data_IF_949266179814
#
_entry.id   IF_949266179814
#
_cell.length_a   1.000
_cell.length_b   1.000
_cell.length_c   1.000
_cell.angle_alpha   90.00
_cell.angle_beta   90.00
_cell.angle_gamma   90.00
#
_symmetry.space_group_name_H-M   'P 1'
#
loop_
_entity.id
_entity.type
_entity.pdbx_description
1 polymer ?
#
# COMPACT_ATOMS: atom_id res chain seq x y z
N UNK A 1 3.20 -5.08 -6.20
CA UNK A 1 2.68 -3.31 -5.70
C UNK A 1 1.26 -3.75 -5.13
N UNK A 2 -0.01 -3.75 -5.82
CA UNK A 2 -1.12 -3.55 -5.75
C UNK A 2 -1.27 -4.58 -4.21
N UNK A 3 -0.92 -5.58 -4.47
CA UNK A 3 -0.98 -6.65 -3.53
C UNK A 3 -0.24 -6.35 -2.07
N UNK A 4 0.82 -5.67 -2.04
CA UNK A 4 1.81 -5.31 -0.57
C UNK A 4 0.55 -4.37 -0.03
N UNK A 5 0.01 -3.36 -0.97
CA UNK A 5 -0.71 -2.28 -0.99
C UNK A 5 -2.06 -2.48 -0.30
N UNK A 6 -2.71 -3.64 -0.37
CA UNK A 6 -3.79 -3.85 -0.11
C UNK A 6 -4.06 -5.05 1.38
N UNK A 7 -2.24 -5.82 1.38
CA UNK A 7 -2.05 -6.72 2.33
C UNK A 7 -1.80 -5.51 3.58
N UNK A 8 -1.46 -4.07 3.29
CA UNK A 8 -0.58 -2.79 4.56
C UNK A 8 -2.26 -2.46 4.87
N UNK A 9 -3.20 -2.31 4.31
CA UNK A 9 -4.42 -2.00 4.07
C UNK A 9 -5.04 -2.87 5.29
N UNK A 10 -5.55 -3.90 5.03
CA UNK A 10 -6.31 -5.39 5.62
C UNK A 10 -5.39 -5.46 7.58
N UNK A 11 -3.77 -5.32 7.32
CA UNK A 11 -2.95 -5.14 8.57
C UNK A 11 -3.24 -4.04 9.77
N UNK A 12 -3.15 -3.01 9.02
CA UNK A 12 -3.49 -1.72 9.56
C UNK A 12 -4.92 -1.89 10.31
N UNK A 13 -5.92 -1.81 9.37
CA UNK A 13 -7.17 -2.29 10.30
C UNK A 13 -7.35 -3.16 10.91
N UNK A 14 -6.88 -4.46 10.80
CA UNK A 14 -6.71 -5.78 12.30
C UNK A 14 -6.03 -4.77 13.07
N UNK A 15 -4.85 -4.11 12.82
CA UNK A 15 -3.97 -3.48 14.10
C UNK A 15 -4.98 -2.80 15.02
N UNK A 16 -5.55 -2.26 14.26
CA UNK A 16 -6.32 -0.82 14.49
C UNK A 16 -7.88 -1.20 15.70
N UNK A 17 -8.18 -2.21 15.11
CA UNK A 17 -9.12 -3.22 15.91
C UNK A 17 -8.20 -3.70 17.32
N UNK A 18 -7.53 -4.17 17.55
CA UNK A 18 -6.33 -4.50 18.68
C UNK A 18 -6.09 -3.33 19.41
N UNK A 19 -5.79 -1.84 18.86
CA UNK A 19 -5.55 -0.94 19.51
C UNK A 19 -6.13 -0.21 20.22
N UNK A 20 -7.61 -0.88 20.55
CA UNK A 20 -8.73 0.30 21.43
C UNK A 20 -8.92 1.38 20.44
N UNK A 21 -8.83 2.46 21.89
CA UNK A 21 -9.92 3.54 20.84
C UNK A 21 -8.74 4.66 21.79
N UNK A 22 -8.08 5.38 20.63
CA UNK A 22 -7.32 6.33 20.87
C UNK A 22 -6.40 7.03 19.38
N UNK A 23 -5.60 7.66 19.79
CA UNK A 23 -4.74 8.69 18.20
C UNK A 23 -4.26 7.46 17.81
N UNK A 24 -3.41 6.27 18.27
CA UNK A 24 -2.62 5.50 17.32
C UNK A 24 -3.94 4.74 16.52
N UNK A 25 -5.04 4.41 16.99
CA UNK A 25 -6.20 3.66 16.39
C UNK A 25 -6.56 4.24 15.17
N UNK A 26 -6.82 5.80 15.22
CA UNK A 26 -7.06 6.67 14.53
C UNK A 26 -5.89 6.73 13.10
N UNK A 27 -4.65 6.64 13.63
CA UNK A 27 -3.46 6.89 12.78
C UNK A 27 -3.54 5.39 11.77
N UNK A 28 -4.05 4.57 12.29
CA UNK A 28 -3.87 2.68 12.03
C UNK A 28 -5.04 3.00 11.16
N UNK A 29 -6.37 3.29 11.05
CA UNK A 29 -7.11 3.86 10.42
C UNK A 29 -7.15 4.48 8.56
N UNK A 30 -5.99 5.63 9.31
CA UNK A 30 -6.11 6.61 8.47
C UNK A 30 -4.71 5.51 7.38
N UNK A 31 -3.72 5.00 7.96
CA UNK A 31 -2.74 4.08 6.96
C UNK A 31 -4.03 3.29 6.31
N UNK A 32 -4.71 2.60 7.00
CA UNK A 32 -5.57 1.34 6.15
C UNK A 32 -6.22 2.30 5.41
N UNK A 33 -7.10 2.93 5.42
CA UNK A 33 -7.87 3.81 4.27
C UNK A 33 -6.66 4.08 3.29
N UNK A 34 -5.60 5.08 3.73
CA UNK A 34 -5.00 5.30 2.70
C UNK A 34 -4.53 4.07 1.24
N UNK A 35 -3.52 3.22 2.23
CA UNK A 35 -3.24 1.94 1.29
C UNK A 35 -4.50 1.33 0.68
N UNK A 36 -5.57 1.54 0.98
CA UNK A 36 -6.58 0.99 0.58
C UNK A 36 -6.84 1.98 -0.81
N UNK A 37 -7.04 3.18 -0.87
CA UNK A 37 -7.68 4.18 -2.17
C UNK A 37 -5.92 3.88 -3.29
N UNK A 38 -4.63 3.74 -2.56
CA UNK A 38 -3.62 3.81 -3.74
C UNK A 38 -3.71 1.98 -4.12
N UNK A 39 -3.69 1.02 -3.70
CA UNK A 39 -4.31 -0.22 -4.42
C UNK A 39 -5.37 -0.36 -5.12
N UNK A 40 -6.33 0.83 -5.25
CA UNK A 40 -7.31 0.66 -6.04
C UNK A 40 -6.96 1.67 -7.35
N UNK A 41 -5.68 2.97 -7.00
CA UNK A 41 -5.09 3.35 -7.94
C UNK A 41 -4.64 2.51 -9.04
N UNK A 42 -3.79 1.78 -7.77
CA UNK A 42 -2.47 0.83 -8.72
C UNK A 42 -3.51 0.00 -9.65
N UNK A 43 -4.64 -0.77 -8.92
CA UNK A 43 -5.15 -1.66 -9.91
C UNK A 43 -5.81 -1.14 -11.14
N UNK A 44 -6.00 0.36 -11.12
CA UNK A 44 -6.52 0.81 -12.31
C UNK A 44 -6.03 0.90 -13.43
N UNK A 45 -4.08 0.88 -12.93
CA UNK A 45 -3.24 0.69 -13.80
C UNK A 45 -2.87 -0.51 -14.56
N UNK A 46 -3.20 -1.63 -14.22
CA UNK A 46 -2.74 -3.26 -14.82
C UNK A 46 -3.46 -3.15 -15.60
N UNK A 47 -3.27 -3.89 -16.63
CA UNK A 47 -3.27 -4.68 -18.07
C UNK A 47 -4.81 -5.87 -17.29
N UNK A 48 -5.68 -5.80 -18.23
CA UNK A 48 -6.99 -6.61 -17.87
C UNK A 48 -6.15 -7.98 -17.79
N UNK A 49 -5.35 -8.54 -17.95
CA UNK A 49 -4.89 -9.85 -18.30
C UNK A 49 -3.67 -9.58 -16.97
N UNK A 50 -3.78 -8.97 -16.33
CA UNK A 50 -2.97 -8.96 -15.18
C UNK A 50 -3.58 -10.15 -14.03
N UNK A 51 -3.14 -11.14 -14.03
CA UNK A 51 -3.47 -12.17 -12.33
C UNK A 51 -3.17 -11.33 -11.05
N UNK A 52 -3.60 -11.61 -10.62
CA UNK A 52 -3.47 -10.95 -8.76
C UNK A 52 -3.48 -11.98 -7.76
N UNK A 53 -3.98 -13.05 -7.90
CA UNK A 53 -4.06 -14.46 -7.23
C UNK A 53 -3.01 -14.87 -6.64
N UNK A 54 -1.65 -14.49 -7.26
CA UNK A 54 -0.88 -15.22 -6.53
C UNK A 54 -0.54 -15.20 -4.95
N UNK A 55 0.47 -15.71 -4.34
CA UNK A 55 0.01 -15.45 -2.69
C UNK A 55 1.12 -14.45 -2.00
N UNK A 56 -0.24 -14.20 -0.74
CA UNK A 56 -0.35 -13.42 -0.16
C UNK A 56 0.43 -12.99 0.60
N UNK A 57 1.27 -11.90 0.95
CA UNK A 57 2.23 -11.27 1.63
C UNK A 57 2.35 -11.84 2.69
N UNK A 58 3.20 -12.93 3.67
CA UNK A 58 3.02 -12.86 4.71
C UNK A 58 3.75 -12.09 5.69
N UNK A 59 4.16 -10.88 5.28
CA UNK A 59 4.74 -9.72 6.19
C UNK A 59 3.29 -8.95 6.68
N UNK A 60 3.29 -9.12 7.78
CA UNK A 60 2.43 -8.38 9.22
C UNK A 60 2.24 -6.92 9.41
N UNK A 61 3.92 -6.42 8.98
CA UNK A 61 4.14 -4.94 9.52
C UNK A 61 3.62 -4.29 7.86
N UNK A 62 2.43 -3.00 8.37
CA UNK A 62 1.89 -2.54 7.28
C UNK A 62 2.52 -1.39 6.99
N UNK A 63 3.80 -0.87 8.05
CA UNK A 63 4.81 -0.12 6.99
C UNK A 63 6.02 -0.58 6.27
N UNK A 64 6.17 -2.07 6.63
CA UNK A 64 7.62 -2.68 5.98
C UNK A 64 6.47 -3.29 4.46
N UNK A 65 5.40 -3.42 4.54
CA UNK A 65 4.65 -3.73 3.48
C UNK A 65 4.55 -2.65 2.30
N UNK A 66 4.32 -1.11 3.06
CA UNK A 66 4.47 -0.57 2.38
C UNK A 66 5.46 0.15 1.60
N UNK A 67 6.79 -0.33 2.27
CA UNK A 67 8.21 -0.19 2.13
C UNK A 67 8.29 -0.79 0.50
N UNK A 68 8.18 -2.53 0.92
CA UNK A 68 8.25 -3.15 -0.12
C UNK A 68 7.50 -2.59 -1.52
N UNK A 69 6.54 -2.60 -1.39
CA UNK A 69 5.49 -1.96 -2.20
C UNK A 69 6.29 -0.81 -3.40
N UNK A 70 6.95 0.09 -2.34
CA UNK A 70 7.79 1.29 -2.97
C UNK A 70 9.51 1.17 -3.58
N UNK A 71 9.76 -0.33 -2.92
CA UNK A 71 11.12 -0.50 -3.59
C UNK A 71 10.55 -1.17 -4.57
N UNK A 72 9.30 -1.76 -5.21
CA UNK A 72 9.42 -2.57 -6.58
C UNK A 72 9.15 -1.48 -7.58
N UNK A 73 8.61 -0.17 -7.01
CA UNK A 73 8.08 0.69 -8.26
C UNK A 73 9.73 1.35 -8.26
N UNK A 74 11.07 1.22 -7.80
CA UNK A 74 12.49 1.26 -8.12
C UNK A 74 13.02 0.42 -8.76
N UNK A 75 12.40 -0.99 -9.03
CA UNK A 75 12.92 -1.90 -10.09
C UNK A 75 13.08 -1.75 -11.43
N UNK A 76 12.17 -0.89 -11.92
CA UNK A 76 11.98 -0.58 -13.25
C UNK A 76 12.11 0.90 -13.21
N UNK A 77 12.69 1.50 -14.53
CA UNK A 77 12.62 3.03 -15.01
C UNK A 77 11.59 3.32 -15.30
N UNK A 78 10.67 4.64 -14.90
CA UNK A 78 9.71 5.37 -15.06
C UNK A 78 9.22 5.49 -16.17
N UNK A 79 10.04 5.29 -17.15
CA UNK A 79 9.21 5.39 -18.63
C UNK A 79 8.96 3.68 -19.36
N UNK A 80 9.24 3.00 -18.32
CA UNK A 80 8.42 1.31 -18.01
C UNK A 80 7.06 1.47 -17.77
N UNK A 81 6.66 2.31 -17.22
CA UNK A 81 5.32 1.96 -16.63
C UNK A 81 4.25 2.71 -17.20
N UNK A 82 3.19 2.46 -17.14
CA UNK A 82 1.90 2.97 -17.41
C UNK A 82 1.61 4.65 -17.04
N UNK A 83 0.96 4.83 -18.00
CA UNK A 83 0.94 7.04 -17.45
C UNK A 83 -0.26 6.36 -16.11
N UNK A 84 0.18 7.61 -15.05
CA UNK A 84 -0.50 7.45 -14.20
C UNK A 84 0.14 6.49 -12.47
N UNK A 85 1.17 6.21 -13.26
CA UNK A 85 2.35 5.15 -12.07
C UNK A 85 3.06 6.30 -11.34
N UNK A 86 3.07 7.50 -11.88
CA UNK A 86 4.18 8.31 -10.76
C UNK A 86 3.08 8.87 -9.56
N UNK A 87 1.38 8.73 -9.82
CA UNK A 87 0.79 9.43 -8.75
C UNK A 87 0.56 8.33 -7.58
N UNK A 88 0.48 6.91 -7.83
CA UNK A 88 0.39 5.86 -6.73
C UNK A 88 1.69 5.83 -6.02
N UNK A 89 3.35 6.02 -6.56
CA UNK A 89 4.36 6.32 -6.48
C UNK A 89 4.48 7.30 -4.96
N UNK A 90 4.02 8.44 -5.44
CA UNK A 90 4.15 9.60 -4.58
C UNK A 90 3.03 9.28 -3.47
N UNK A 91 1.52 8.66 -3.71
CA UNK A 91 0.87 8.41 -2.47
C UNK A 91 1.29 6.83 -1.70
N UNK A 92 2.10 6.40 -2.03
CA UNK A 92 3.15 5.37 -1.21
C UNK A 92 4.08 6.07 -0.83
N UNK A 93 4.86 6.97 -1.03
CA UNK A 93 5.92 8.04 -0.53
C UNK A 93 5.35 8.95 0.80
N UNK A 94 4.05 9.26 0.43
CA UNK A 94 3.53 10.33 1.50
C UNK A 94 3.20 9.32 2.95
N UNK A 95 2.67 8.24 2.30
CA UNK A 95 1.52 7.02 3.44
C UNK A 95 2.71 6.48 4.13
N UNK A 96 3.76 6.74 3.55
CA UNK A 96 5.70 5.93 4.49
C UNK A 96 5.96 7.00 4.96
N UNK A 97 6.02 8.40 4.70
CA UNK A 97 6.19 9.60 5.63
C UNK A 97 5.29 10.29 6.54
N UNK A 98 4.05 9.97 6.56
CA UNK A 98 3.16 9.87 7.62
C UNK A 98 3.16 8.90 8.43
N UNK A 99 3.82 8.24 8.20
CA UNK A 99 3.92 6.98 9.35
C UNK A 99 4.93 6.93 9.71
N UNK A 100 6.13 7.49 9.80
CA UNK A 100 7.43 6.96 10.07
C UNK A 100 7.69 7.44 11.30
N UNK A 101 7.01 8.40 12.41
CA UNK A 101 6.92 9.08 13.76
C UNK A 101 7.00 8.07 14.79
#
# INVERSE_FOLDING_TARGET
MVRLLARAADQAAGQATDAGTGPRQVGLLALSLGAQLVAGQALELLPVSAEVDEPIPLQTDPLQLLRAAEALTRMHPIVAFPTGTSAVIVAICHLIREHHS
#
